data_IF_135083634245
#
_entry.id   IF_135083634245
#
_cell.length_a   1.000
_cell.length_b   1.000
_cell.length_c   1.000
_cell.angle_alpha   90.00
_cell.angle_beta   90.00
_cell.angle_gamma   90.00
#
_symmetry.space_group_name_H-M   'P 1'
#
loop_
_entity.id
_entity.type
_entity.pdbx_description
1 polymer ?
#
# COMPACT_ATOMS: atom_id res chain seq x y z
N UNK A 1 -25.46 -16.74 -5.19
CA UNK A 1 -24.47 -17.09 -6.32
C UNK A 1 -23.29 -16.89 -5.27
N UNK A 2 -22.64 -18.51 -5.98
CA UNK A 2 -20.99 -18.29 -4.47
C UNK A 2 -20.33 -17.25 -5.18
N UNK A 3 -19.96 -16.00 -4.13
CA UNK A 3 -19.47 -15.00 -4.42
C UNK A 3 -17.48 -15.37 -4.23
N UNK A 4 -17.09 -16.34 -3.62
CA UNK A 4 -16.03 -16.55 -3.37
C UNK A 4 -15.66 -17.64 -4.66
N UNK A 5 -16.44 -18.81 -5.69
CA UNK A 5 -16.23 -19.21 -6.85
C UNK A 5 -16.19 -17.87 -7.67
N UNK A 6 -16.94 -17.34 -8.10
CA UNK A 6 -16.69 -15.54 -9.00
C UNK A 6 -15.39 -15.02 -8.21
N UNK A 7 -15.07 -14.73 -7.43
CA UNK A 7 -13.70 -14.27 -6.87
C UNK A 7 -12.54 -14.51 -7.42
N UNK A 8 -12.69 -16.38 -7.17
CA UNK A 8 -11.36 -17.26 -7.96
C UNK A 8 -11.32 -17.66 -9.23
N UNK A 9 -12.89 -16.92 -9.55
CA UNK A 9 -12.49 -17.42 -11.46
C UNK A 9 -11.91 -16.46 -11.89
N UNK A 10 -11.63 -15.11 -11.37
CA UNK A 10 -11.11 -13.82 -12.00
C UNK A 10 -9.78 -13.42 -11.38
N UNK A 11 -9.60 -13.68 -10.18
CA UNK A 11 -8.70 -13.39 -9.77
C UNK A 11 -7.16 -14.75 -10.04
N UNK A 12 -8.09 -15.57 -10.23
CA UNK A 12 -6.72 -16.75 -10.94
C UNK A 12 -6.05 -15.80 -12.19
N UNK A 13 -7.39 -15.84 -12.96
CA UNK A 13 -7.12 -14.58 -14.33
C UNK A 13 -5.87 -13.63 -14.39
N UNK A 14 -6.01 -12.64 -13.25
CA UNK A 14 -5.44 -11.48 -12.86
C UNK A 14 -4.03 -12.47 -12.90
N UNK A 15 -4.16 -13.16 -11.77
CA UNK A 15 -2.71 -13.56 -11.01
C UNK A 15 -1.89 -14.10 -11.76
N UNK A 16 -2.37 -15.27 -12.95
CA UNK A 16 -1.97 -15.73 -14.19
C UNK A 16 -0.79 -14.74 -14.81
N UNK A 17 -1.69 -13.29 -15.32
CA UNK A 17 -1.44 -12.56 -16.24
C UNK A 17 -0.32 -10.99 -14.95
N UNK A 18 -0.65 -10.82 -14.01
CA UNK A 18 0.15 -10.02 -13.27
C UNK A 18 0.65 -10.70 -12.21
N UNK A 19 0.52 -11.85 -12.28
CA UNK A 19 1.83 -12.28 -10.77
C UNK A 19 2.89 -12.26 -11.95
N UNK A 20 3.60 -12.72 -12.46
CA UNK A 20 4.66 -12.56 -13.06
C UNK A 20 4.98 -11.49 -13.29
N UNK A 21 4.87 -10.17 -13.21
CA UNK A 21 5.37 -9.03 -13.60
C UNK A 21 6.63 -8.73 -12.25
N UNK A 22 7.65 -8.77 -12.61
CA UNK A 22 8.28 -7.99 -11.31
C UNK A 22 8.82 -6.31 -11.43
N UNK A 23 7.85 -6.22 -10.57
CA UNK A 23 7.90 -4.37 -10.31
C UNK A 23 7.91 -4.14 -9.12
N UNK A 24 9.16 -3.44 -8.20
CA UNK A 24 8.88 -3.36 -7.21
C UNK A 24 7.99 -1.89 -6.85
N UNK A 25 6.95 -2.15 -5.66
CA UNK A 25 6.20 -0.69 -5.14
C UNK A 25 7.25 -0.14 -4.17
N UNK A 26 6.88 1.13 -4.54
CA UNK A 26 7.97 1.73 -3.60
C UNK A 26 7.93 1.24 -1.75
N UNK A 27 6.55 0.49 -1.53
CA UNK A 27 6.39 0.12 -0.13
C UNK A 27 7.19 -1.64 0.34
N UNK A 28 7.87 -1.92 -0.85
CA UNK A 28 8.39 -3.07 -0.82
C UNK A 28 10.00 -3.37 -0.84
N UNK A 29 10.54 -4.65 -0.65
CA UNK A 29 11.98 -4.64 -0.57
C UNK A 29 13.04 -3.98 0.52
N UNK A 30 12.75 -3.19 1.59
CA UNK A 30 13.45 -2.20 2.51
C UNK A 30 13.85 -3.36 3.74
N UNK A 31 15.08 -3.05 4.20
CA UNK A 31 15.37 -3.86 5.37
C UNK A 31 15.17 -3.98 6.31
N UNK A 32 14.43 -2.95 6.53
CA UNK A 32 13.82 -2.32 8.25
C UNK A 32 12.30 -1.77 8.06
N UNK A 33 11.27 -2.31 9.03
CA UNK A 33 9.85 -1.96 9.03
C UNK A 33 9.75 -0.66 8.82
N UNK A 34 10.72 0.03 9.58
CA UNK A 34 10.33 1.53 9.65
C UNK A 34 10.75 2.23 8.18
N UNK A 35 11.76 1.85 7.62
CA UNK A 35 11.82 2.12 5.89
C UNK A 35 11.15 1.80 4.94
N UNK A 36 10.32 0.99 5.15
CA UNK A 36 8.81 0.55 4.44
C UNK A 36 7.98 1.83 5.17
N UNK A 37 7.49 2.15 6.35
CA UNK A 37 6.51 2.39 6.73
C UNK A 37 7.13 3.93 6.23
N UNK A 38 7.57 4.49 5.87
CA UNK A 38 8.11 5.95 5.37
C UNK A 38 8.03 6.07 3.96
N UNK A 39 8.74 5.12 3.00
CA UNK A 39 8.16 5.16 1.70
C UNK A 39 7.21 4.85 1.10
N UNK A 40 6.47 3.96 1.99
CA UNK A 40 4.97 3.98 1.70
C UNK A 40 3.80 5.11 1.64
N UNK A 41 4.53 6.17 3.41
CA UNK A 41 3.83 7.34 3.42
C UNK A 41 4.17 8.40 2.12
N UNK A 42 5.75 8.23 1.80
CA UNK A 42 5.91 8.77 0.79
C UNK A 42 5.28 8.78 -1.04
N UNK A 43 4.65 7.20 -0.98
CA UNK A 43 4.27 6.98 -2.15
C UNK A 43 2.80 7.35 -2.56
N UNK A 44 2.15 8.16 -1.41
CA UNK A 44 1.30 8.56 -1.75
C UNK A 44 0.83 9.77 -2.98
N UNK A 45 0.18 9.02 -3.93
CA UNK A 45 0.18 9.86 -4.96
C UNK A 45 1.06 10.44 -5.33
N UNK A 46 2.30 9.62 -5.66
CA UNK A 46 3.69 9.20 -6.56
C UNK A 46 3.78 8.18 -7.03
N UNK A 47 4.66 8.26 -8.34
CA UNK A 47 4.93 7.02 -8.66
C UNK A 47 6.40 6.44 -8.65
N UNK A 48 6.21 4.94 -8.40
CA UNK A 48 6.83 4.31 -7.66
C UNK A 48 8.61 4.39 -7.97
N UNK A 49 8.78 4.71 -9.48
CA UNK A 49 9.76 5.16 -10.15
C UNK A 49 10.29 6.15 -9.58
N UNK A 50 9.77 7.31 -9.04
CA UNK A 50 10.03 8.87 -8.47
C UNK A 50 10.48 8.30 -6.99
N UNK A 51 9.83 7.66 -6.30
CA UNK A 51 9.64 7.61 -4.72
C UNK A 51 10.60 6.77 -4.37
N UNK A 52 11.15 5.53 -4.96
CA UNK A 52 12.17 4.70 -4.53
C UNK A 52 13.44 5.33 -4.69
N UNK A 53 14.16 6.09 -5.92
CA UNK A 53 15.57 6.92 -5.35
C UNK A 53 15.47 7.67 -4.43
N UNK A 54 14.55 8.40 -3.99
CA UNK A 54 14.61 9.26 -2.94
C UNK A 54 14.63 8.79 -2.18
N UNK A 55 13.77 8.02 -1.64
CA UNK A 55 13.91 7.38 -0.42
C UNK A 55 14.99 6.33 0.09
N UNK A 56 15.92 5.85 -1.07
CA UNK A 56 17.09 5.46 -1.04
C UNK A 56 18.03 6.61 -0.73
N UNK A 57 18.16 7.78 -1.07
CA UNK A 57 18.49 8.96 -0.45
C UNK A 57 18.06 9.17 0.21
N UNK A 58 16.70 8.98 1.33
CA UNK A 58 16.24 10.21 2.20
C UNK A 58 17.47 8.66 3.20
N UNK A 59 17.23 7.29 2.62
CA UNK A 59 17.36 6.25 3.95
C UNK A 59 19.44 6.31 4.26
N UNK A 60 19.74 6.60 2.87
CA UNK A 60 21.13 7.08 2.90
C UNK A 60 21.95 8.21 4.10
N UNK A 61 21.28 9.40 3.92
CA UNK A 61 21.35 10.81 4.89
C UNK A 61 20.60 10.58 6.21
N UNK A 62 19.30 9.35 6.78
CA UNK A 62 18.91 9.20 7.73
C UNK A 62 19.26 7.49 7.72
N UNK A 63 19.82 7.50 8.38
CA UNK A 63 20.41 5.97 8.85
C UNK A 63 19.71 4.91 9.68
N UNK A 64 19.07 5.84 10.53
CA UNK A 64 18.05 5.23 11.84
C UNK A 64 16.42 6.13 12.12
N UNK A 65 15.85 5.58 12.43
CA UNK A 65 14.30 6.42 12.52
C UNK A 65 14.65 7.55 13.60
N UNK A 66 15.11 7.42 14.91
CA UNK A 66 15.73 8.17 15.33
C UNK A 66 16.36 10.01 14.80
N UNK A 67 17.30 9.26 14.02
CA UNK A 67 17.84 10.50 13.23
C UNK A 67 16.91 11.35 12.13
N UNK A 68 15.58 10.84 11.49
CA UNK A 68 14.40 10.67 10.97
C UNK A 68 13.90 11.84 11.81
N UNK A 69 13.59 11.61 12.87
CA UNK A 69 12.76 12.11 14.21
C UNK A 69 13.01 13.56 14.54
N UNK A 70 14.38 13.32 14.12
CA UNK A 70 15.12 14.70 14.77
C UNK A 70 15.41 15.58 13.77
N UNK A 71 15.59 15.35 12.48
CA UNK A 71 15.99 16.19 11.02
C UNK A 71 15.04 17.28 11.12
N UNK A 72 15.63 18.35 10.60
CA UNK A 72 15.28 19.63 10.17
C UNK A 72 14.54 19.59 8.88
N UNK A 73 13.10 20.27 8.90
CA UNK A 73 12.14 20.45 7.83
C UNK A 73 12.47 20.91 6.50
N UNK A 74 13.78 21.79 6.61
CA UNK A 74 14.30 22.42 5.27
C UNK A 74 15.08 21.31 4.51
N UNK A 75 15.33 20.41 5.24
CA UNK A 75 16.45 19.53 4.82
C UNK A 75 15.42 18.22 4.10
N UNK A 76 14.80 17.93 4.98
CA UNK A 76 13.70 16.71 4.91
C UNK A 76 13.17 17.17 3.04
N UNK A 77 12.34 18.41 3.73
CA UNK A 77 12.13 19.50 1.84
C UNK A 77 12.74 19.67 1.11
N UNK A 78 13.73 19.35 0.73
CA UNK A 78 15.32 20.07 -0.06
C UNK A 78 15.29 18.42 -0.92
N UNK A 79 14.88 17.17 -0.14
CA UNK A 79 15.32 15.98 -0.35
C UNK A 79 13.94 15.56 -1.43
N UNK A 80 12.95 15.69 -0.62
CA UNK A 80 11.32 15.13 -1.34
C UNK A 80 11.19 16.59 -2.54
N UNK A 81 11.91 17.52 -2.83
CA UNK A 81 11.65 18.65 -3.70
C UNK A 81 11.03 18.33 -4.85
N UNK A 82 11.57 17.40 -5.74
CA UNK A 82 10.86 16.78 -6.94
C UNK A 82 9.90 16.00 -7.06
N UNK A 83 9.12 15.46 -5.62
CA UNK A 83 8.16 14.99 -5.38
C UNK A 83 6.53 15.76 -5.57
N UNK A 84 4.95 15.42 -5.52
CA UNK A 84 3.88 16.02 -5.60
C UNK A 84 3.74 15.92 -4.13
N UNK A 85 3.25 16.73 -3.66
CA UNK A 85 2.66 17.30 -1.85
C UNK A 85 3.98 17.38 -1.29
N UNK A 86 5.11 17.21 -1.55
CA UNK A 86 6.46 17.38 -0.86
C UNK A 86 6.49 17.94 0.41
N UNK A 87 5.70 19.44 0.98
CA UNK A 87 5.52 19.97 2.19
C UNK A 87 5.37 18.85 3.41
N UNK A 88 3.82 18.12 2.65
CA UNK A 88 3.24 17.71 3.48
C UNK A 88 3.84 16.43 3.97
N UNK A 89 4.34 15.53 2.98
CA UNK A 89 5.16 14.13 2.95
C UNK A 89 6.06 14.46 3.88
N UNK A 90 7.10 15.73 3.75
CA UNK A 90 8.31 15.99 4.61
C UNK A 90 7.89 15.94 5.82
N UNK A 91 7.02 16.68 6.34
CA UNK A 91 6.02 16.98 7.33
C UNK A 91 5.94 15.82 8.34
N UNK A 92 4.95 14.79 7.60
CA UNK A 92 4.37 13.34 7.96
C UNK A 92 5.21 12.52 7.99
N UNK A 93 6.36 12.16 7.54
CA UNK A 93 7.92 11.13 7.95
C UNK A 93 8.57 11.88 8.75
N UNK A 94 8.58 12.78 9.15
CA UNK A 94 9.68 13.26 10.32
C UNK A 94 8.44 13.37 11.44
N UNK A 95 6.90 13.70 11.28
CA UNK A 95 6.18 13.49 12.48
C UNK A 95 6.11 11.82 12.79
N UNK A 96 5.97 11.05 11.99
CA UNK A 96 5.71 9.93 12.14
C UNK A 96 6.72 8.74 12.80
N UNK A 97 8.16 9.31 12.16
CA UNK A 97 8.99 9.09 12.65
C UNK A 97 9.35 9.51 14.19
N UNK A 98 9.37 10.50 14.43
CA UNK A 98 8.87 11.38 15.99
C UNK A 98 8.04 10.10 16.69
N UNK A 99 7.00 10.18 16.03
CA UNK A 99 5.85 9.48 16.52
C UNK A 99 5.81 7.99 17.12
N UNK A 100 6.71 7.40 16.44
CA UNK A 100 7.52 5.93 16.94
C UNK A 100 8.14 5.84 17.96
N UNK A 101 8.98 6.84 17.75
CA UNK A 101 9.96 6.96 18.66
C UNK A 101 9.28 7.02 20.01
N UNK A 102 8.78 8.16 20.88
CA UNK A 102 8.22 8.68 21.50
C UNK A 102 6.98 7.30 21.86
N UNK A 103 6.33 6.89 21.32
CA UNK A 103 5.30 6.36 21.83
C UNK A 103 5.20 4.69 21.75
N UNK A 104 6.21 4.07 20.85
CA UNK A 104 6.38 2.81 20.68
C UNK A 104 7.92 2.08 20.93
N UNK A 105 8.94 3.27 21.33
CA UNK A 105 10.28 3.13 21.13
C UNK A 105 11.11 2.73 19.93
N UNK A 106 10.38 2.93 19.24
CA UNK A 106 10.89 2.90 18.07
C UNK A 106 10.57 1.65 17.05
N UNK A 107 9.91 0.94 17.69
CA UNK A 107 9.30 0.13 17.11
C UNK A 107 8.38 -0.09 16.36
N UNK A 108 7.82 -0.45 15.07
CA UNK A 108 6.46 -0.31 14.40
C UNK A 108 5.17 -1.18 15.19
N UNK A 109 4.47 -0.56 15.69
CA UNK A 109 3.10 -0.90 16.23
C UNK A 109 2.53 -2.13 15.47
N UNK A 110 2.02 -3.01 15.78
CA UNK A 110 1.49 -4.60 15.20
C UNK A 110 -0.11 -4.59 15.03
N UNK A 111 -1.03 -3.77 15.48
CA UNK A 111 -2.32 -3.63 15.57
C UNK A 111 -2.57 -2.13 15.11
N UNK A 112 -4.00 -2.51 14.00
CA UNK A 112 -4.32 -1.18 13.38
C UNK A 112 -4.56 -0.28 13.76
N UNK A 113 -4.98 -0.32 15.04
CA UNK A 113 -5.56 0.90 15.46
C UNK A 113 -4.59 1.66 16.15
N UNK A 114 -3.41 1.59 16.68
CA UNK A 114 -2.29 2.09 16.86
C UNK A 114 -1.29 2.62 15.67
N UNK A 115 -1.80 1.53 14.54
CA UNK A 115 -0.59 2.11 13.01
C UNK A 115 -1.37 3.53 12.55
N UNK A 116 -2.84 3.60 12.59
CA UNK A 116 -3.52 4.58 11.98
C UNK A 116 -3.63 5.72 12.64
N UNK A 117 -2.97 6.02 13.92
CA UNK A 117 -2.67 7.19 14.87
C UNK A 117 -1.15 7.36 14.59
N UNK A 118 0.05 6.54 13.74
CA UNK A 118 1.04 7.65 13.27
C UNK A 118 0.53 8.64 11.95
N UNK A 119 0.85 9.30 12.24
CA UNK A 119 1.00 10.77 11.03
C UNK A 119 1.27 10.61 9.80
N UNK A 120 0.41 10.30 9.01
CA UNK A 120 0.10 10.12 7.29
C UNK A 120 0.28 8.09 7.04
N UNK A 121 -0.48 8.27 7.86
CA UNK A 121 -0.55 6.21 7.93
C UNK A 121 -1.99 6.24 8.06
N UNK A 122 -2.99 5.98 6.81
CA UNK A 122 -4.43 5.33 6.91
C UNK A 122 -3.87 3.99 7.13
N UNK A 123 -5.86 3.72 6.94
CA UNK A 123 -6.19 2.69 7.21
C UNK A 123 -5.54 1.27 6.10
N UNK A 124 -5.03 1.70 4.96
CA UNK A 124 -4.42 1.30 3.57
C UNK A 124 -2.74 0.81 4.34
N UNK A 125 -2.07 1.42 4.51
CA UNK A 125 -1.10 1.59 5.37
C UNK A 125 -0.71 0.89 6.03
N UNK A 126 -1.61 0.90 7.08
CA UNK A 126 -1.43 0.01 8.07
C UNK A 126 -1.63 -1.16 7.91
N UNK A 127 -2.78 -1.52 7.21
CA UNK A 127 -3.09 -3.32 7.11
C UNK A 127 -1.66 -3.54 5.51
N UNK A 128 -0.94 -2.57 5.10
CA UNK A 128 0.38 -2.74 4.67
C UNK A 128 1.38 -3.79 5.43
N UNK A 129 1.54 -2.46 6.33
CA UNK A 129 2.51 -2.69 7.40
C UNK A 129 2.49 -4.08 8.13
N UNK A 130 1.14 -4.22 8.75
CA UNK A 130 0.82 -5.60 9.07
C UNK A 130 0.89 -6.34 8.58
N UNK A 131 0.99 -6.94 7.24
CA UNK A 131 0.84 -7.71 6.07
C UNK A 131 2.59 -8.09 5.71
N UNK A 132 3.47 -6.97 5.99
CA UNK A 132 4.71 -6.57 5.05
C UNK A 132 5.58 -6.91 6.15
N UNK A 133 5.44 -6.01 7.52
CA UNK A 133 6.19 -6.22 8.44
C UNK A 133 6.43 -7.50 9.50
N UNK A 134 5.30 -7.22 9.71
CA UNK A 134 4.77 -8.70 10.68
C UNK A 134 4.24 -9.92 10.47
N UNK A 135 3.90 -9.86 9.24
CA UNK A 135 3.25 -11.07 8.74
C UNK A 135 1.93 -11.56 8.87
N UNK A 136 1.36 -10.67 9.60
CA UNK A 136 -0.20 -10.98 9.88
C UNK A 136 -1.20 -10.60 8.65
N UNK A 137 -1.91 -11.53 8.56
CA UNK A 137 -3.10 -11.33 7.76
C UNK A 137 -3.56 -10.53 7.31
N UNK A 138 -3.72 -9.52 6.32
CA UNK A 138 -4.36 -8.27 6.19
C UNK A 138 -4.94 -7.92 4.45
N UNK A 139 -5.96 -8.02 4.28
CA UNK A 139 -6.83 -7.32 3.14
C UNK A 139 -6.03 -5.77 2.70
N UNK A 140 -4.66 -5.60 2.34
CA UNK A 140 -4.77 -3.92 1.97
C UNK A 140 -5.63 -3.61 0.62
N UNK A 141 -6.95 -3.00 0.76
CA UNK A 141 -7.75 -2.24 -0.11
C UNK A 141 -7.47 -0.46 -0.43
N UNK A 142 -7.06 -0.53 -1.59
CA UNK A 142 -7.36 0.76 -1.75
C UNK A 142 -8.14 1.08 -3.15
N UNK A 143 -8.20 2.13 -3.75
CA UNK A 143 -8.62 2.48 -4.77
C UNK A 143 -9.64 1.27 -5.98
N UNK A 144 -7.99 0.71 -5.93
CA UNK A 144 -8.16 0.04 -7.16
C UNK A 144 -8.71 -1.96 -6.93
N UNK A 145 -8.41 -2.05 -5.82
CA UNK A 145 -8.85 -3.13 -5.06
C UNK A 145 -10.70 -3.10 -4.72
N UNK A 146 -10.52 -2.01 -4.17
CA UNK A 146 -12.03 -1.29 -4.00
C UNK A 146 -12.89 -1.20 -5.30
N UNK A 147 -12.13 -0.62 -6.42
CA UNK A 147 -12.92 -0.67 -7.50
C UNK A 147 -13.55 -2.03 -8.48
N UNK A 148 -12.67 -2.86 -8.69
CA UNK A 148 -12.22 -4.19 -9.20
C UNK A 148 -13.30 -4.82 -8.45
N UNK A 149 -13.20 -5.25 -7.06
CA UNK A 149 -14.36 -5.87 -6.40
C UNK A 149 -15.47 -5.34 -6.37
N UNK A 150 -16.13 -4.13 -6.92
CA UNK A 150 -17.08 -4.02 -6.92
C UNK A 150 -17.77 -3.85 -8.08
N UNK A 151 -17.14 -3.71 -9.18
CA UNK A 151 -17.48 -3.65 -10.67
C UNK A 151 -17.34 -5.21 -11.22
N UNK A 152 -16.74 -6.11 -10.23
CA UNK A 152 -17.33 -7.41 -10.63
C UNK A 152 -18.54 -7.93 -9.51
N UNK A 153 -18.58 -7.05 -8.53
CA UNK A 153 -20.18 -7.36 -7.96
C UNK A 153 -19.63 -8.62 -7.05
N UNK A 154 -18.59 -8.50 -6.52
CA UNK A 154 -17.70 -9.42 -5.26
C UNK A 154 -18.00 -8.87 -4.18
N UNK A 155 -17.98 -7.80 -3.22
CA UNK A 155 -18.51 -6.50 -2.81
C UNK A 155 -19.78 -5.12 -3.62
N UNK A 156 -20.66 -5.36 -2.68
CA UNK A 156 -20.98 -4.08 -2.67
C UNK A 156 -21.25 -2.49 -1.68
N UNK A 157 -20.15 -2.02 -1.74
CA UNK A 157 -19.55 -1.15 -0.65
C UNK A 157 -19.17 0.05 -1.34
N UNK A 158 -19.19 0.92 -0.23
CA UNK A 158 -19.23 2.55 -0.51
C UNK A 158 -17.84 3.15 -0.23
N UNK A 159 -16.44 2.25 0.29
CA UNK A 159 -15.74 2.79 0.39
C UNK A 159 -14.59 1.62 1.29
N UNK A 160 -13.37 1.72 0.84
CA UNK A 160 -12.34 1.13 0.66
C UNK A 160 -12.28 0.04 2.26
N UNK A 161 -12.93 0.45 3.10
CA UNK A 161 -12.74 -0.07 4.72
C UNK A 161 -13.67 -1.03 4.75
N UNK A 162 -14.73 -1.26 4.34
CA UNK A 162 -16.21 -1.53 4.47
C UNK A 162 -15.80 -2.72 2.96
N UNK A 163 -15.18 -2.54 1.82
CA UNK A 163 -14.56 -4.07 1.19
C UNK A 163 -13.83 -4.64 1.44
N UNK A 164 -12.92 -3.80 2.39
CA UNK A 164 -11.99 -4.90 3.27
C UNK A 164 -12.76 -6.52 4.41
N UNK A 165 -13.91 -5.75 5.18
CA UNK A 165 -14.51 -6.80 5.72
C UNK A 165 -15.15 -7.45 4.87
N UNK A 166 -15.78 -7.05 4.17
CA UNK A 166 -16.72 -7.61 3.19
C UNK A 166 -15.68 -8.85 1.98
N UNK A 167 -14.49 -8.44 1.76
CA UNK A 167 -13.69 -9.47 1.15
C UNK A 167 -13.05 -10.46 2.21
N UNK A 168 -12.72 -9.82 3.75
CA UNK A 168 -12.45 -11.04 4.87
C UNK A 168 -13.37 -12.04 4.97
N UNK A 169 -14.61 -11.80 4.47
CA UNK A 169 -15.36 -13.48 4.18
C UNK A 169 -15.59 -13.77 2.94
N UNK A 170 -15.39 -13.56 2.00
CA UNK A 170 -15.16 -13.99 0.74
C UNK A 170 -13.60 -14.43 0.13
N UNK A 171 -12.95 -14.19 0.58
CA UNK A 171 -11.42 -14.11 0.26
C UNK A 171 -10.45 -15.60 0.83
N UNK A 172 -10.45 -16.21 0.24
CA UNK A 172 -9.55 -17.34 0.73
C UNK A 172 -7.54 -16.58 1.76
N UNK A 173 -7.67 -16.94 2.64
CA UNK A 173 -6.65 -16.33 3.44
C UNK A 173 -5.36 -16.60 2.75
N UNK A 174 -5.29 -17.74 2.00
CA UNK A 174 -3.85 -17.97 1.45
C UNK A 174 -3.49 -16.54 0.25
N UNK A 175 -4.14 -15.59 -0.15
CA UNK A 175 -4.64 -14.71 -1.14
C UNK A 175 -4.50 -13.37 -1.04
N UNK A 176 -4.47 -13.50 0.36
CA UNK A 176 -4.99 -11.76 1.13
C UNK A 176 -3.78 -10.66 1.25
N UNK A 177 -2.65 -11.16 1.07
CA UNK A 177 -1.39 -10.77 0.97
C UNK A 177 -1.10 -10.04 -0.60
N UNK A 178 -1.55 -11.27 -1.22
CA UNK A 178 -1.81 -11.31 -2.91
C UNK A 178 -2.84 -10.49 -3.75
N UNK A 179 -4.16 -10.07 -3.00
CA UNK A 179 -4.54 -9.59 -3.62
C UNK A 179 -4.60 -8.02 -4.48
N UNK A 180 -4.08 -7.44 -3.45
CA UNK A 180 -3.68 -6.14 -3.52
C UNK A 180 -2.53 -5.82 -4.77
N UNK A 181 -1.58 -6.28 -4.95
CA UNK A 181 -0.63 -6.42 -5.54
C UNK A 181 -1.26 -6.52 -6.91
N UNK A 182 -2.30 -7.25 -6.88
CA UNK A 182 -2.67 -8.12 -8.84
C UNK A 182 -3.56 -7.56 -9.40
N UNK A 183 -4.16 -6.44 -8.11
CA UNK A 183 -5.55 -5.81 -8.71
C UNK A 183 -5.28 -4.68 -9.00
N UNK A 184 -3.94 -4.01 -8.19
CA UNK A 184 -3.24 -2.77 -8.25
C UNK A 184 -2.81 -2.64 -9.43
N UNK A 185 -1.67 -3.59 -10.09
CA UNK A 185 -1.14 -4.02 -11.72
C UNK A 185 -2.31 -4.17 -12.87
N UNK A 186 -3.18 -5.01 -12.33
CA UNK A 186 -4.48 -4.78 -13.56
C UNK A 186 -5.30 -3.92 -13.58
N UNK A 187 -5.70 -2.90 -12.20
CA UNK A 187 -6.27 -1.90 -12.44
C UNK A 187 -5.47 -0.35 -12.75
N UNK A 188 -4.27 -0.29 -12.90
CA UNK A 188 -3.43 0.35 -13.15
C UNK A 188 -3.62 0.83 -15.25
N UNK A 189 -3.38 -0.98 -15.49
CA UNK A 189 -3.69 -1.64 -16.69
C UNK A 189 -5.05 -0.93 -17.60
N UNK A 190 -6.46 -0.99 -16.84
CA UNK A 190 -7.70 -0.73 -17.41
C UNK A 190 -8.05 0.52 -16.50
N UNK A 191 -8.59 1.89 -17.11
CA UNK A 191 -8.84 2.75 -16.66
C UNK A 191 -10.24 2.87 -16.88
N UNK A 192 -11.06 2.90 -15.97
CA UNK A 192 -12.61 3.68 -15.85
C UNK A 192 -13.16 2.13 -14.66
N UNK A 193 -14.77 2.23 -14.75
CA UNK A 193 -15.41 1.19 -14.27
C UNK A 193 -16.05 -0.07 -15.48
N UNK A 194 -15.35 0.04 -16.52
CA UNK A 194 -16.12 -0.82 -17.53
C UNK A 194 -15.98 -2.57 -17.16
N UNK A 195 -16.27 -3.29 -17.28
CA UNK A 195 -16.15 -5.11 -16.71
C UNK A 195 -15.64 -5.66 -17.81
N UNK A 196 -16.10 -5.08 -18.99
CA UNK A 196 -15.72 -5.99 -20.51
C UNK A 196 -14.17 -5.38 -20.58
N UNK A 197 -13.72 -4.39 -19.95
CA UNK A 197 -12.33 -3.78 -20.59
C UNK A 197 -11.06 -4.39 -19.76
N UNK A 198 -11.73 -4.42 -18.50
CA UNK A 198 -11.20 -5.38 -17.56
C UNK A 198 -11.09 -6.73 -18.05
N UNK A 199 -12.15 -7.52 -18.50
CA UNK A 199 -12.46 -9.04 -19.15
C UNK A 199 -11.37 -8.98 -20.26
N UNK A 200 -11.52 -8.15 -21.10
CA UNK A 200 -10.53 -8.35 -22.64
C UNK A 200 -9.12 -8.19 -22.01
N UNK A 201 -8.57 -7.33 -20.88
CA UNK A 201 -7.44 -7.37 -20.53
C UNK A 201 -7.17 -8.32 -20.28
N UNK A 202 -7.69 -9.58 -19.50
CA UNK A 202 -7.52 -11.09 -18.91
C UNK A 202 -6.96 -12.00 -20.55
N UNK A 203 -7.67 -11.24 -21.70
CA UNK A 203 -7.90 -12.64 -22.68
C UNK A 203 -6.92 -12.61 -23.52
N UNK A 204 -5.79 -11.61 -23.34
CA UNK A 204 -4.45 -11.39 -24.36
C UNK A 204 -3.61 -12.59 -23.74
N UNK A 205 -2.86 -12.92 -24.63
CA UNK A 205 -2.33 -14.68 -24.11
C UNK A 205 -1.05 -13.94 -23.45
#
# INVERSE_FOLDING_TARGET
>A
MNKTKEFLKIFKKAEKKYGPVDKRLAGEGWNSGWKMLIATIMSAQSRDETTIPIAEYLFDKYDSLDKLANAKFNEVLKILKSMNYNRTKSKHIIEASRFICDNFNGEIPDEIDELVKIPGVGRKTANLVLSEVHKKDGICVDTHVHRISNVFEIVNTKNPDETEIELRKIVPKKYWSRINRIFVLWGKDVSGRDKGKFLDKLKSN
#
